data_IF_904795892747
#
_entry.id   IF_904795892747
#
_cell.length_a   1.000
_cell.length_b   1.000
_cell.length_c   1.000
_cell.angle_alpha   90.00
_cell.angle_beta   90.00
_cell.angle_gamma   90.00
#
_symmetry.space_group_name_H-M   'P 1'
#
loop_
_entity.id
_entity.type
_entity.pdbx_description
1 polymer ?
#
# COMPACT_ATOMS: atom_id res chain seq x y z
N UNK A 1 -30.87 -40.31 31.46
CA UNK A 1 -30.56 -39.46 31.79
C UNK A 1 -29.61 -38.24 30.57
N UNK A 2 -30.47 -37.78 29.22
CA UNK A 2 -29.30 -37.55 28.02
C UNK A 2 -28.89 -36.03 27.78
N UNK A 3 -27.68 -36.25 27.77
CA UNK A 3 -26.88 -34.79 28.18
C UNK A 3 -27.15 -34.25 26.48
N UNK A 4 -27.90 -33.28 26.23
CA UNK A 4 -27.74 -32.53 24.83
C UNK A 4 -26.72 -31.74 24.78
N UNK A 5 -25.91 -32.08 24.15
CA UNK A 5 -24.47 -31.05 23.69
C UNK A 5 -24.91 -30.33 22.89
N UNK A 6 -24.59 -28.87 22.78
CA UNK A 6 -25.26 -27.49 22.59
C UNK A 6 -23.92 -26.79 21.44
N UNK A 7 -23.93 -27.67 20.26
CA UNK A 7 -22.64 -27.27 19.09
C UNK A 7 -23.13 -25.79 18.65
N UNK A 8 -22.14 -25.06 19.57
CA UNK A 8 -21.79 -23.44 18.98
C UNK A 8 -21.21 -23.57 18.00
N UNK A 9 -21.68 -23.42 16.52
CA UNK A 9 -21.07 -22.80 15.20
C UNK A 9 -20.50 -21.26 15.82
N UNK A 10 -19.56 -21.10 15.83
CA UNK A 10 -18.99 -19.71 15.94
C UNK A 10 -19.18 -18.88 14.58
N UNK A 11 -20.03 -18.07 13.98
CA UNK A 11 -19.80 -17.62 12.48
C UNK A 11 -18.81 -16.48 12.81
N UNK A 12 -17.51 -16.97 11.62
CA UNK A 12 -16.12 -15.67 11.39
C UNK A 12 -17.05 -15.22 10.92
N UNK A 13 -17.25 -13.94 11.01
CA UNK A 13 -17.69 -12.91 10.32
C UNK A 13 -16.58 -12.08 9.76
N UNK A 14 -16.00 -12.36 8.91
CA UNK A 14 -14.91 -11.61 8.22
C UNK A 14 -15.78 -10.28 7.65
N UNK A 15 -14.99 -8.88 6.80
CA UNK A 15 -15.23 -8.24 6.42
C UNK A 15 -16.19 -8.27 4.83
N UNK A 16 -17.40 -8.09 5.09
CA UNK A 16 -18.36 -8.46 4.33
C UNK A 16 -18.03 -7.24 3.93
N UNK A 17 -17.45 -7.47 2.26
CA UNK A 17 -17.22 -6.78 0.75
C UNK A 17 -18.92 -7.07 0.31
N UNK A 18 -19.32 -6.03 -0.67
CA UNK A 18 -20.76 -6.42 -1.62
C UNK A 18 -20.18 -7.08 -2.73
N UNK A 19 -20.54 -8.13 -2.83
CA UNK A 19 -19.64 -8.58 -3.81
C UNK A 19 -19.78 -7.87 -5.20
N UNK A 20 -20.69 -7.25 -5.28
CA UNK A 20 -21.10 -6.07 -6.44
C UNK A 20 -20.32 -5.19 -6.41
N UNK A 21 -19.62 -4.87 -5.72
CA UNK A 21 -18.24 -3.69 -5.43
C UNK A 21 -16.75 -4.17 -5.75
N UNK A 22 -16.79 -5.86 -5.85
CA UNK A 22 -15.07 -6.74 -5.88
C UNK A 22 -15.45 -6.66 -7.52
N UNK A 23 -16.91 -7.15 -7.92
CA UNK A 23 -17.06 -7.25 -9.10
C UNK A 23 -16.56 -5.73 -10.42
N UNK A 24 -17.15 -4.91 -9.94
CA UNK A 24 -16.59 -3.55 -10.30
C UNK A 24 -15.51 -3.45 -10.70
N UNK A 25 -15.00 -3.52 -9.15
CA UNK A 25 -13.43 -3.26 -9.31
C UNK A 25 -12.17 -3.83 -9.89
N UNK A 26 -12.83 -5.24 -9.99
CA UNK A 26 -12.22 -6.05 -11.15
C UNK A 26 -12.28 -6.01 -12.18
N UNK A 27 -13.62 -5.57 -12.68
CA UNK A 27 -13.85 -5.26 -14.05
C UNK A 27 -12.20 -3.82 -14.22
N UNK A 28 -12.89 -2.50 -13.31
CA UNK A 28 -11.95 -1.35 -13.97
C UNK A 28 -10.34 -1.77 -13.50
N UNK A 29 -10.08 -2.41 -12.62
CA UNK A 29 -8.73 -3.23 -12.73
C UNK A 29 -8.12 -3.92 -13.99
N UNK A 30 -8.90 -4.99 -14.32
CA UNK A 30 -8.43 -5.17 -15.53
C UNK A 30 -8.30 -4.30 -16.74
N UNK A 31 -9.11 -3.37 -16.83
CA UNK A 31 -8.53 -2.29 -17.63
C UNK A 31 -7.52 -1.80 -17.60
N UNK A 32 -7.63 -0.34 -17.89
CA UNK A 32 -6.13 0.72 -17.96
C UNK A 32 -5.37 0.07 -16.69
N UNK A 33 -5.97 -0.19 -15.37
CA UNK A 33 -5.03 0.02 -14.02
C UNK A 33 -3.98 -1.08 -14.60
N UNK A 34 -4.65 -2.57 -15.39
CA UNK A 34 -3.39 -3.60 -15.26
C UNK A 34 -1.89 -3.40 -16.33
N UNK A 35 -1.89 -2.46 -16.84
CA UNK A 35 -1.43 -2.34 -17.69
C UNK A 35 0.16 -2.25 -16.92
N UNK A 36 0.29 -1.54 -15.67
CA UNK A 36 1.05 -1.10 -14.49
C UNK A 36 0.99 -1.44 -13.68
N UNK A 37 0.10 -1.99 -13.00
CA UNK A 37 0.03 -2.34 -11.75
C UNK A 37 -0.43 -4.27 -11.56
N UNK A 38 -0.75 -4.76 -13.27
CA UNK A 38 -1.40 -6.07 -13.24
C UNK A 38 -2.75 -6.42 -12.79
N UNK A 39 -3.76 -6.91 -13.59
CA UNK A 39 -4.65 -6.88 -13.20
C UNK A 39 -5.02 -7.52 -11.70
N UNK A 40 -4.37 -7.99 -11.02
CA UNK A 40 -4.40 -8.09 -9.20
C UNK A 40 -3.53 -7.19 -7.87
N UNK A 41 -3.07 -5.88 -8.54
CA UNK A 41 -1.91 -5.37 -7.95
C UNK A 41 -1.16 -5.83 -7.64
N UNK A 42 -0.60 -6.65 -8.25
CA UNK A 42 0.78 -7.19 -8.09
C UNK A 42 1.59 -6.83 -9.43
N UNK A 43 2.33 -5.51 -9.44
CA UNK A 43 3.24 -5.03 -10.03
C UNK A 43 4.51 -5.94 -10.80
N UNK A 44 4.71 -6.05 -12.19
CA UNK A 44 6.21 -6.72 -12.04
C UNK A 44 7.12 -5.74 -12.43
N UNK A 45 6.73 -4.48 -12.27
CA UNK A 45 8.06 -3.41 -12.72
C UNK A 45 8.38 -2.83 -11.54
N UNK A 46 9.50 -2.24 -10.83
CA UNK A 46 9.80 -1.87 -10.11
C UNK A 46 9.08 -0.19 -9.45
N UNK A 47 8.98 0.32 -10.53
CA UNK A 47 8.61 1.68 -10.50
C UNK A 47 6.85 1.97 -10.39
N UNK A 48 6.39 0.82 -10.85
CA UNK A 48 4.60 0.76 -10.28
C UNK A 48 4.48 -0.11 -9.00
N UNK A 49 3.58 0.57 -8.31
CA UNK A 49 3.60 -0.10 -6.67
C UNK A 49 3.02 -0.93 -6.74
N UNK A 50 3.33 -2.37 -5.95
CA UNK A 50 2.18 -3.18 -5.19
C UNK A 50 1.34 -2.46 -4.48
N UNK A 51 -0.73 -2.99 -5.35
CA UNK A 51 -2.09 -2.67 -4.70
C UNK A 51 -2.44 -3.45 -4.30
N UNK A 52 -1.99 -4.66 -4.75
CA UNK A 52 -2.36 -5.94 -3.46
C UNK A 52 -2.36 -5.93 -2.19
N UNK A 53 -3.33 -6.03 -1.48
CA UNK A 53 -3.53 -6.14 -0.04
C UNK A 53 -2.82 -4.32 0.49
N UNK A 54 -3.24 -3.71 -0.37
CA UNK A 54 -3.31 -2.48 0.32
C UNK A 54 -4.57 -2.08 0.88
N UNK A 55 -4.98 -0.88 1.93
CA UNK A 55 -6.29 -0.40 2.21
C UNK A 55 -6.94 0.03 0.97
N UNK A 56 -8.19 0.03 1.07
CA UNK A 56 -8.95 0.39 0.62
C UNK A 56 -9.42 1.83 0.69
N UNK A 57 -9.48 2.48 1.88
CA UNK A 57 -9.50 3.93 2.26
C UNK A 57 -8.31 4.66 1.62
N UNK A 58 -7.13 3.88 1.67
CA UNK A 58 -5.89 4.53 1.18
C UNK A 58 -6.35 4.80 -0.08
N UNK A 59 -6.59 3.29 -0.61
CA UNK A 59 -6.15 3.21 -2.68
C UNK A 59 -7.21 4.36 -2.93
N UNK A 60 -8.24 5.19 -2.14
CA UNK A 60 -9.61 5.73 -2.35
C UNK A 60 -8.79 6.89 -2.17
N UNK A 61 -8.15 7.30 -1.23
CA UNK A 61 -7.98 8.91 -0.57
C UNK A 61 -6.57 9.44 -2.01
N UNK A 62 -5.49 8.19 -1.99
CA UNK A 62 -4.82 8.57 -3.05
C UNK A 62 -5.14 8.76 -4.66
N UNK A 63 -6.27 8.12 -5.05
CA UNK A 63 -7.12 8.62 -6.20
C UNK A 63 -7.39 9.41 -6.26
N UNK A 64 -8.34 10.10 -5.49
CA UNK A 64 -8.67 11.22 -4.92
C UNK A 64 -7.95 12.18 -4.95
N UNK A 65 -6.97 12.07 -4.32
CA UNK A 65 -5.67 13.48 -4.04
C UNK A 65 -4.83 13.34 -5.64
N UNK A 66 -4.80 12.24 -6.04
CA UNK A 66 -4.39 12.62 -7.47
C UNK A 66 -5.38 13.14 -8.73
N UNK A 67 -6.64 13.18 -8.43
CA UNK A 67 -7.55 13.81 -9.43
C UNK A 67 -7.90 15.37 -9.04
N UNK A 68 -7.45 15.54 -8.06
CA UNK A 68 -7.76 16.87 -7.07
C UNK A 68 -6.69 17.58 -7.39
N UNK A 69 -5.42 17.06 -7.57
CA UNK A 69 -4.15 17.81 -7.49
C UNK A 69 -3.32 18.03 -6.13
N UNK A 70 -3.67 16.95 -5.18
CA UNK A 70 -2.98 17.16 -4.15
C UNK A 70 -1.77 16.27 -3.84
N UNK A 71 -1.89 15.16 -4.92
CA UNK A 71 -0.70 14.55 -5.15
C UNK A 71 -0.36 14.36 -6.41
N UNK A 72 0.46 14.74 -7.07
CA UNK A 72 0.76 14.66 -8.66
C UNK A 72 1.86 13.99 -8.82
N UNK A 73 1.55 13.39 -10.11
CA UNK A 73 1.96 12.04 -10.88
C UNK A 73 1.98 12.12 -12.28
N UNK A 74 2.99 12.65 -13.56
CA UNK A 74 2.72 12.73 -14.86
C UNK A 74 1.68 11.42 -15.23
N UNK A 75 2.19 9.57 -14.71
CA UNK A 75 0.95 8.87 -15.18
C UNK A 75 -0.34 8.80 -14.00
N UNK A 76 -0.29 8.78 -12.88
CA UNK A 76 -1.52 8.38 -12.22
C UNK A 76 -2.25 9.50 -12.07
N UNK A 77 -1.63 10.44 -12.37
CA UNK A 77 -2.71 12.08 -12.02
C UNK A 77 -4.20 11.99 -13.50
N UNK A 78 -3.55 12.00 -14.80
CA UNK A 78 -4.43 11.32 -15.60
C UNK A 78 -5.46 10.37 -15.82
N UNK A 79 -4.73 9.25 -14.81
CA UNK A 79 -5.60 7.51 -14.75
C UNK A 79 -6.45 8.26 -14.08
N UNK A 80 -6.32 8.85 -12.46
CA UNK A 80 -7.52 9.26 -12.04
C UNK A 80 -8.63 10.49 -12.14
N UNK A 81 -8.30 10.87 -13.38
CA UNK A 81 -9.15 12.63 -13.66
C UNK A 81 -10.66 11.70 -13.94
N UNK A 82 -10.89 10.90 -14.64
CA UNK A 82 -11.94 10.51 -14.93
C UNK A 82 -13.32 9.61 -14.22
N UNK A 83 -11.82 9.01 -12.71
CA UNK A 83 -12.63 8.46 -12.21
C UNK A 83 -13.86 8.84 -11.09
N UNK A 84 -15.22 8.17 -11.12
CA UNK A 84 -15.82 8.50 -9.88
C UNK A 84 -15.45 7.79 -8.67
N UNK A 85 -16.57 8.68 -7.31
CA UNK A 85 -16.04 8.33 -6.14
C UNK A 85 -16.14 6.62 -5.83
N UNK A 86 -17.22 6.37 -7.03
CA UNK A 86 -17.68 4.63 -6.59
C UNK A 86 -17.09 3.78 -6.85
N UNK A 87 -16.22 4.45 -8.15
CA UNK A 87 -15.25 3.61 -8.74
C UNK A 87 -14.03 3.26 -8.23
N UNK A 88 -13.53 4.67 -7.50
CA UNK A 88 -12.10 4.58 -6.29
C UNK A 88 -12.54 4.15 -5.48
N UNK A 89 -13.22 3.79 -4.62
CA UNK A 89 -14.09 2.83 -3.47
C UNK A 89 -14.05 1.19 -4.04
N UNK A 90 -14.22 1.13 -4.95
CA UNK A 90 -14.38 -0.10 -6.15
C UNK A 90 -13.13 -0.65 -5.88
N UNK A 91 -12.32 0.11 -6.84
CA UNK A 91 -10.76 -0.10 -6.86
C UNK A 91 -10.23 -0.62 -5.46
N UNK A 92 -10.60 0.25 -4.56
CA UNK A 92 -9.72 0.16 -3.15
C UNK A 92 -10.32 -1.20 -2.44
N UNK A 93 -11.31 -1.43 -2.69
CA UNK A 93 -12.19 -3.46 -2.23
C UNK A 93 -11.43 -4.09 -2.63
N UNK A 94 -11.49 -3.80 -4.38
CA UNK A 94 -10.48 -5.21 -4.90
C UNK A 94 -9.40 -5.28 -4.85
N UNK A 95 -8.70 -4.40 -4.73
CA UNK A 95 -7.19 -4.91 -4.49
C UNK A 95 -6.64 -4.88 -2.94
N UNK A 96 -7.58 -4.18 -1.97
CA UNK A 96 -7.69 -5.00 -0.60
C UNK A 96 -7.96 -6.41 -1.02
N UNK A 97 -8.80 -6.79 -1.13
CA UNK A 97 -9.11 -8.44 -1.52
C UNK A 97 -8.09 -9.00 -1.70
N UNK A 98 -6.91 -8.63 -2.97
CA UNK A 98 -6.09 -9.21 -3.62
C UNK A 98 -5.11 -9.53 -2.19
N UNK A 99 -4.18 -10.96 -2.59
CA UNK A 99 -3.10 -11.49 -1.79
C UNK A 99 -1.71 -10.53 -2.32
N UNK A 100 -1.05 -10.00 -1.63
CA UNK A 100 0.45 -9.83 -2.50
C UNK A 100 1.23 -10.64 -2.10
N UNK A 101 1.98 -10.87 -3.23
CA UNK A 101 3.14 -11.52 -4.05
C UNK A 101 4.14 -10.74 -3.22
N UNK A 102 5.40 -11.82 -2.85
CA UNK A 102 7.05 -11.18 -2.50
C UNK A 102 7.26 -10.52 -4.09
N UNK A 103 7.87 -9.26 -3.74
CA UNK A 103 8.96 -8.30 -5.33
C UNK A 103 9.71 -9.10 -5.62
N UNK A 104 10.28 -9.36 -7.01
CA UNK A 104 11.41 -9.83 -7.26
C UNK A 104 12.34 -9.13 -7.23
N UNK A 105 12.99 -8.83 -6.12
CA UNK A 105 14.50 -8.15 -5.57
C UNK A 105 15.70 -8.75 -5.69
N UNK A 106 17.21 -8.24 -5.86
CA UNK A 106 18.14 -8.88 -5.08
C UNK A 106 18.33 -8.28 -3.48
N UNK A 107 18.09 -9.01 -2.66
CA UNK A 107 18.21 -8.49 -0.76
C UNK A 107 19.50 -8.59 -0.85
N UNK A 108 19.73 -7.30 -0.23
CA UNK A 108 21.25 -7.10 0.46
C UNK A 108 21.30 -7.47 1.86
N UNK A 109 21.55 -8.39 2.79
CA UNK A 109 21.14 -8.55 4.07
C UNK A 109 22.01 -7.70 4.78
N UNK A 110 22.83 -6.51 4.44
CA UNK A 110 23.81 -5.56 4.84
C UNK A 110 22.95 -4.46 5.36
N UNK A 111 22.31 -4.35 3.86
CA UNK A 111 21.09 -3.40 4.08
C UNK A 111 19.85 -3.30 4.85
N UNK A 112 19.62 -4.49 4.62
CA UNK A 112 18.47 -5.26 5.63
C UNK A 112 19.01 -4.63 6.59
N UNK A 113 19.65 -5.34 7.35
CA UNK A 113 19.63 -5.07 9.07
C UNK A 113 20.21 -3.77 9.54
N UNK A 114 21.06 -2.97 8.07
CA UNK A 114 21.16 -1.66 8.82
C UNK A 114 19.67 -0.99 8.45
N UNK A 115 18.63 -0.73 8.09
CA UNK A 115 17.50 -0.94 7.38
C UNK A 115 16.16 -1.00 8.64
N UNK A 116 16.58 -2.24 9.51
CA UNK A 116 16.04 -2.58 10.55
C UNK A 116 16.56 -1.43 11.45
N UNK A 117 17.61 -1.33 11.85
CA UNK A 117 18.15 -0.22 13.29
C UNK A 117 17.26 1.05 12.54
N UNK A 118 17.32 1.84 11.43
CA UNK A 118 16.88 3.07 11.10
C UNK A 118 15.20 2.82 11.15
N UNK A 119 14.24 1.86 11.05
CA UNK A 119 12.94 2.02 11.48
C UNK A 119 12.97 1.77 12.84
N UNK A 120 13.70 1.33 13.34
CA UNK A 120 13.47 1.18 14.84
C UNK A 120 13.81 2.67 15.52
N UNK A 121 14.70 3.33 15.03
CA UNK A 121 15.18 4.55 15.67
C UNK A 121 13.82 5.62 15.17
N UNK A 122 13.13 5.36 14.03
CA UNK A 122 12.43 6.96 13.63
C UNK A 122 10.67 5.92 13.91
N UNK A 123 10.88 4.63 14.22
CA UNK A 123 9.67 4.14 14.79
C UNK A 123 8.50 4.42 13.77
N UNK A 124 8.55 3.77 12.45
CA UNK A 124 8.12 3.64 11.18
C UNK A 124 6.64 2.73 11.92
N UNK A 125 7.24 1.54 13.14
CA UNK A 125 5.45 0.45 13.23
C UNK A 125 4.60 1.38 14.17
N UNK A 126 4.85 2.36 14.36
CA UNK A 126 4.01 3.38 15.40
C UNK A 126 2.99 3.82 14.42
N UNK A 127 2.60 4.03 12.99
CA UNK A 127 2.23 4.11 12.68
C UNK A 127 1.46 3.07 11.09
N UNK A 128 2.61 2.60 10.94
CA UNK A 128 2.10 1.90 9.96
C UNK A 128 2.20 0.20 10.69
N UNK A 129 1.83 0.35 11.63
CA UNK A 129 1.27 -0.62 12.52
C UNK A 129 2.92 -1.93 12.56
N UNK A 130 2.56 -3.40 13.52
CA UNK A 130 3.24 -4.20 13.18
C UNK A 130 3.38 -4.46 11.88
N UNK A 131 4.64 -5.44 11.35
CA UNK A 131 4.86 -5.86 9.78
C UNK A 131 4.44 -5.52 8.96
N UNK A 132 4.24 -4.06 8.98
CA UNK A 132 4.27 -3.16 8.01
C UNK A 132 2.98 -2.42 7.02
N UNK A 133 1.79 -3.64 7.43
CA UNK A 133 0.38 -4.03 6.91
C UNK A 133 -0.37 -2.74 7.01
N UNK A 134 -0.18 -2.10 7.71
CA UNK A 134 -1.20 -0.49 7.64
C UNK A 134 -2.65 -0.63 7.76
N UNK A 135 -3.51 0.35 8.14
CA UNK A 135 -4.33 0.26 8.24
C UNK A 135 -5.23 1.49 8.03
N UNK A 136 -6.73 1.81 7.38
CA UNK A 136 -7.47 2.47 7.26
C UNK A 136 -6.60 3.61 5.63
N UNK A 137 -6.44 4.55 6.32
CA UNK A 137 -5.43 5.44 5.63
C UNK A 137 -4.20 5.41 5.93
N UNK A 138 -3.83 5.26 6.98
CA UNK A 138 -2.20 4.52 6.86
C UNK A 138 -1.99 3.59 6.00
N UNK A 139 -1.02 3.51 5.05
CA UNK A 139 -0.64 2.01 4.06
C UNK A 139 -0.37 0.88 4.33
N UNK A 140 -0.22 0.17 3.97
CA UNK A 140 0.37 -1.15 4.05
C UNK A 140 1.62 -0.78 3.01
N UNK A 141 2.98 -1.10 3.50
CA UNK A 141 4.35 -1.14 3.01
C UNK A 141 5.26 -2.18 3.03
N UNK A 142 5.02 -2.60 3.66
CA UNK A 142 5.76 -4.11 3.41
C UNK A 142 5.73 -5.05 2.13
N UNK A 143 6.82 -5.29 1.27
CA UNK A 143 6.88 -6.19 0.27
C UNK A 143 6.84 -4.79 -0.78
N UNK A 144 6.62 -3.96 -0.60
CA UNK A 144 6.98 -2.78 -1.63
C UNK A 144 8.61 -2.83 -2.35
N UNK A 145 8.12 -2.78 -3.46
CA UNK A 145 9.37 -2.58 -4.41
C UNK A 145 10.56 -1.37 -3.83
N UNK A 146 11.27 -1.74 -3.83
CA UNK A 146 12.53 -0.60 -3.25
C UNK A 146 12.93 0.57 -3.85
N UNK A 147 12.82 0.58 -5.07
CA UNK A 147 12.62 1.77 -5.93
C UNK A 147 11.54 2.54 -5.65
N UNK A 148 10.30 2.60 -5.91
CA UNK A 148 9.35 2.98 -5.39
C UNK A 148 9.28 3.82 -3.40
N UNK A 149 9.66 2.77 -2.87
CA UNK A 149 9.62 3.32 -1.48
C UNK A 149 10.80 4.50 -1.45
N UNK A 150 11.92 4.26 -1.85
CA UNK A 150 13.00 5.29 -2.16
C UNK A 150 12.32 6.98 -2.81
N UNK A 151 11.64 6.38 -4.12
CA UNK A 151 10.87 7.31 -5.04
C UNK A 151 9.88 8.06 -3.77
N UNK A 152 9.45 7.35 -3.13
CA UNK A 152 8.64 7.77 -2.04
C UNK A 152 8.91 8.70 -0.69
N UNK A 153 9.59 7.86 -0.22
CA UNK A 153 10.80 8.64 0.68
C UNK A 153 11.07 10.16 0.39
N UNK A 154 11.91 10.44 -0.74
CA UNK A 154 12.61 11.19 -1.59
C UNK A 154 11.19 12.21 -1.72
N UNK A 155 10.41 12.03 -2.61
CA UNK A 155 9.17 12.78 -2.74
C UNK A 155 8.50 13.47 -1.21
N UNK A 156 9.03 13.29 -0.20
CA UNK A 156 8.62 13.26 0.99
C UNK A 156 9.56 14.51 1.16
N UNK A 157 10.51 14.18 1.18
CA UNK A 157 11.94 14.78 1.83
C UNK A 157 11.89 16.09 0.98
N UNK A 158 11.68 15.99 -0.28
CA UNK A 158 12.04 17.04 -0.87
C UNK A 158 10.79 17.85 -1.39
N UNK A 159 9.49 17.51 -0.30
CA UNK A 159 7.95 18.21 0.09
C UNK A 159 6.92 18.12 -1.30
N UNK A 160 8.10 17.25 -2.53
CA UNK A 160 7.39 17.13 -4.03
C UNK A 160 5.67 16.34 -3.66
N UNK A 161 5.88 15.52 -2.28
CA UNK A 161 4.52 14.83 -2.19
C UNK A 161 4.45 15.71 -1.04
N UNK A 162 2.99 16.15 -1.11
CA UNK A 162 2.40 16.59 1.21
C UNK A 162 1.16 16.09 1.07
N UNK A 163 0.68 15.06 0.15
CA UNK A 163 -0.84 14.50 0.80
C UNK A 163 -1.05 14.03 2.13
N UNK A 164 0.24 13.98 3.10
CA UNK A 164 0.59 13.43 4.15
C UNK A 164 0.44 14.14 5.86
N UNK A 165 -0.63 14.89 5.37
CA UNK A 165 -0.76 15.63 6.74
C UNK A 165 0.60 16.10 7.70
N UNK A 166 1.87 16.06 6.96
CA UNK A 166 3.15 16.61 7.77
C UNK A 166 4.05 15.49 7.96
N UNK A 167 3.21 13.92 8.43
CA UNK A 167 3.72 13.41 8.99
C UNK A 167 4.82 12.11 8.29
N UNK A 168 4.71 12.04 7.16
CA UNK A 168 5.82 11.56 6.41
C UNK A 168 6.86 12.53 5.82
N UNK A 169 6.43 13.18 5.51
CA UNK A 169 7.54 14.73 5.59
C UNK A 169 8.32 14.95 6.58
N UNK A 170 7.79 14.91 7.84
CA UNK A 170 8.93 15.07 8.86
C UNK A 170 9.50 13.86 8.98
N UNK A 171 9.11 12.95 9.12
CA UNK A 171 10.04 11.39 9.22
C UNK A 171 10.94 11.53 8.07
N UNK A 172 10.80 11.77 6.91
CA UNK A 172 11.59 11.89 5.56
C UNK A 172 12.54 12.75 5.54
N UNK A 173 12.54 13.56 5.94
CA UNK A 173 13.16 14.99 6.43
C UNK A 173 14.11 14.51 6.98
N UNK A 174 14.49 13.66 8.20
CA UNK A 174 15.31 12.87 9.15
C UNK A 174 16.20 11.86 8.58
N UNK A 175 16.05 11.52 7.27
CA UNK A 175 16.78 10.77 6.71
C UNK A 175 18.12 10.69 5.94
N UNK A 176 18.92 10.19 5.93
CA UNK A 176 19.73 10.33 4.81
C UNK A 176 19.71 9.64 3.74
N UNK A 177 20.37 9.58 2.50
CA UNK A 177 20.25 9.46 1.42
C UNK A 177 20.74 7.22 1.75
N UNK A 178 21.82 7.15 2.82
CA UNK A 178 21.96 5.98 2.94
C UNK A 178 20.84 5.32 3.99
N UNK A 179 19.81 5.50 4.76
CA UNK A 179 19.07 4.86 5.57
C UNK A 179 17.53 5.14 4.55
N UNK A 180 17.40 6.08 3.31
CA UNK A 180 16.50 5.94 2.65
C UNK A 180 16.79 4.23 1.70
N UNK A 181 17.51 4.23 1.58
CA UNK A 181 18.49 3.07 0.40
C UNK A 181 18.46 1.59 1.43
N UNK A 182 18.56 1.96 2.69
CA UNK A 182 18.28 0.99 3.68
C UNK A 182 17.35 0.25 3.76
N UNK A 183 16.52 1.23 4.70
CA UNK A 183 15.02 1.54 4.43
C UNK A 183 13.99 0.54 3.67
N UNK A 184 14.38 0.83 2.11
CA UNK A 184 13.85 0.56 0.79
C UNK A 184 13.80 -0.89 1.47
N UNK A 185 15.16 -1.26 0.97
CA UNK A 185 15.90 -2.86 1.23
C UNK A 185 15.24 -4.13 2.34
N UNK A 186 14.80 -3.30 3.90
CA UNK A 186 14.22 -3.69 4.55
C UNK A 186 12.79 -4.03 4.58
N UNK A 187 12.45 -3.07 4.20
CA UNK A 187 10.76 -2.94 3.91
C UNK A 187 10.40 -3.76 2.62
N UNK A 188 11.19 -3.70 1.39
CA UNK A 188 10.79 -4.85 0.72
C UNK A 188 10.85 -6.06 0.72
N UNK A 189 11.87 -6.46 2.03
CA UNK A 189 11.95 -7.78 2.22
C UNK A 189 11.33 -8.66 3.25
N UNK A 190 9.80 -7.48 3.76
CA UNK A 190 9.23 -7.93 4.77
C UNK A 190 7.79 -8.14 3.78
N UNK A 191 6.76 -9.32 4.36
CA UNK A 191 6.23 -10.09 3.52
C UNK A 191 4.38 -9.86 4.14
#
# INVERSE_FOLDING_TARGET
MRSLAILLLGALSGPVFCQDDLAAGKKLAAGVCAACHMPDGNSAEPMYPVLAGQSWRYIYIQLKDFKEGRRSDPQMSPMAASLSRDEMIALGNYYQAQKPLPVKFTPDPARIEKGRKVNDAVLCPMCHLGEFKGQNEIPRVAGQWPDYVKKQLHDFKEKKRTNDGGNMTSVSGTLTEDDIENLAHYIANLN
#
